data_IF_682974668288
#
_entry.id   IF_682974668288
#
_cell.length_a   1.000
_cell.length_b   1.000
_cell.length_c   1.000
_cell.angle_alpha   90.00
_cell.angle_beta   90.00
_cell.angle_gamma   90.00
#
_symmetry.space_group_name_H-M   'P 1'
#
loop_
_entity.id
_entity.type
_entity.pdbx_description
1 polymer ?
#
# COMPACT_ATOMS: atom_id res chain seq x y z
N UNK A 1 43.20 7.94 -44.32
CA UNK A 1 42.39 7.45 -44.73
C UNK A 1 41.62 6.58 -43.75
N UNK A 2 40.64 6.34 -42.84
CA UNK A 2 39.80 5.83 -41.84
C UNK A 2 38.59 5.47 -42.14
N UNK A 3 37.98 4.27 -42.54
CA UNK A 3 36.58 4.36 -42.96
C UNK A 3 35.79 4.63 -41.57
N UNK A 4 34.39 5.45 -42.07
CA UNK A 4 33.22 5.86 -41.39
C UNK A 4 32.42 4.56 -41.23
N UNK A 5 32.59 3.58 -40.16
CA UNK A 5 31.43 2.89 -40.19
C UNK A 5 30.16 3.72 -39.90
N UNK A 6 28.75 3.59 -40.99
CA UNK A 6 27.57 3.94 -40.94
C UNK A 6 26.47 2.98 -39.65
N UNK A 7 26.12 3.19 -38.71
CA UNK A 7 25.38 2.87 -37.62
C UNK A 7 24.16 2.93 -38.28
N UNK A 8 23.35 2.31 -38.53
CA UNK A 8 21.86 2.11 -39.01
C UNK A 8 20.93 1.76 -37.39
N UNK A 9 20.25 2.56 -37.44
CA UNK A 9 19.10 2.80 -36.73
C UNK A 9 18.37 1.75 -36.28
N UNK A 10 18.50 0.77 -35.60
CA UNK A 10 17.14 0.04 -35.70
C UNK A 10 15.87 0.23 -35.50
N UNK A 11 15.05 -0.64 -35.99
CA UNK A 11 13.51 0.27 -36.48
C UNK A 11 12.60 0.14 -35.01
N UNK A 12 11.67 1.66 -34.85
CA UNK A 12 11.28 1.92 -33.27
C UNK A 12 10.50 0.19 -32.79
N UNK A 13 9.45 -0.55 -34.68
CA UNK A 13 7.80 -1.07 -34.27
C UNK A 13 8.76 -2.58 -34.12
N UNK A 14 10.10 -3.01 -34.65
CA UNK A 14 10.73 -4.24 -33.68
C UNK A 14 10.78 -4.29 -32.02
N UNK A 15 11.21 -2.76 -31.69
CA UNK A 15 11.49 -3.11 -30.36
C UNK A 15 9.50 -3.07 -29.73
N UNK A 16 8.52 -2.36 -29.81
CA UNK A 16 7.51 -2.34 -29.34
C UNK A 16 6.58 -3.66 -29.62
N UNK A 17 7.13 -4.46 -30.97
CA UNK A 17 6.89 -6.09 -30.49
C UNK A 17 7.48 -6.51 -29.63
N UNK A 18 8.53 -6.04 -29.40
CA UNK A 18 9.41 -6.92 -28.09
C UNK A 18 8.73 -6.88 -27.03
N UNK A 19 8.38 -5.43 -26.74
CA UNK A 19 8.21 -5.72 -25.76
C UNK A 19 6.68 -5.58 -25.42
N UNK A 20 5.94 -5.74 -26.21
CA UNK A 20 4.40 -6.40 -26.37
C UNK A 20 4.68 -7.76 -25.78
N UNK A 21 5.65 -8.54 -26.25
CA UNK A 21 6.03 -10.19 -26.32
C UNK A 21 6.90 -10.45 -24.86
N UNK A 22 7.18 -9.32 -24.22
CA UNK A 22 7.69 -9.84 -23.18
C UNK A 22 6.77 -9.26 -21.63
N UNK A 23 5.55 -8.20 -21.88
CA UNK A 23 4.34 -7.66 -21.35
C UNK A 23 3.39 -9.26 -21.14
N UNK A 24 3.66 -10.03 -22.27
CA UNK A 24 2.88 -11.38 -22.20
C UNK A 24 3.53 -12.30 -22.15
N UNK A 25 4.64 -12.22 -21.29
CA UNK A 25 5.34 -13.22 -20.73
C UNK A 25 5.64 -12.85 -18.89
N UNK A 26 5.24 -11.95 -18.65
CA UNK A 26 4.79 -11.64 -17.51
C UNK A 26 3.80 -12.43 -16.66
N UNK A 27 3.96 -13.80 -16.76
CA UNK A 27 2.83 -14.78 -16.33
C UNK A 27 2.12 -14.36 -15.45
N UNK A 28 0.76 -14.56 -15.01
CA UNK A 28 -0.22 -13.70 -13.63
C UNK A 28 0.77 -14.77 -12.87
N UNK A 29 1.56 -14.00 -11.92
CA UNK A 29 2.13 -14.12 -10.79
C UNK A 29 0.93 -14.90 -9.87
N UNK A 30 1.40 -15.95 -9.80
CA UNK A 30 -0.27 -17.14 -9.64
C UNK A 30 -0.94 -16.39 -7.88
N UNK A 31 -2.19 -16.72 -7.98
CA UNK A 31 -3.22 -16.55 -7.05
C UNK A 31 -2.44 -16.94 -5.21
N UNK A 32 -1.79 -16.63 -5.30
CA UNK A 32 -1.13 -17.47 -3.55
C UNK A 32 -1.99 -17.38 -2.64
N UNK A 33 -2.70 -18.82 -3.25
CA UNK A 33 -3.46 -19.64 -2.54
C UNK A 33 -3.45 -19.66 -0.70
N UNK A 34 -4.51 -19.54 -0.43
CA UNK A 34 -3.91 -18.98 1.79
C UNK A 34 -4.43 -20.87 1.94
N UNK A 35 -2.98 -21.21 2.17
CA UNK A 35 -3.37 -22.72 2.63
C UNK A 35 -4.03 -23.01 3.88
N UNK A 36 -4.84 -23.83 3.21
CA UNK A 36 -5.86 -24.61 4.56
C UNK A 36 -4.65 -25.64 5.08
N UNK A 37 -4.07 -25.04 6.57
CA UNK A 37 -3.62 -25.88 7.55
C UNK A 37 -4.65 -25.63 8.98
N UNK A 38 -4.93 -26.89 8.65
CA UNK A 38 -5.41 -26.89 10.89
C UNK A 38 -4.52 -27.29 11.20
N UNK A 39 -3.96 -27.07 12.35
CA UNK A 39 -3.57 -27.34 13.44
C UNK A 39 -2.22 -26.46 14.27
N UNK A 40 -1.28 -26.87 14.88
CA UNK A 40 -0.36 -26.38 15.43
C UNK A 40 1.01 -26.59 14.67
N UNK A 41 1.47 -25.73 14.36
CA UNK A 41 3.01 -25.70 13.57
C UNK A 41 4.15 -26.04 14.47
N UNK A 42 4.54 -26.96 13.95
CA UNK A 42 5.38 -27.67 14.55
C UNK A 42 6.99 -27.62 14.21
N UNK A 43 7.23 -27.24 13.13
CA UNK A 43 8.51 -26.67 12.32
C UNK A 43 8.72 -25.32 12.08
N UNK A 44 10.10 -24.85 12.68
CA UNK A 44 10.38 -23.28 12.71
C UNK A 44 10.38 -23.03 11.63
N UNK A 45 10.69 -23.65 10.32
CA UNK A 45 10.82 -23.30 8.80
C UNK A 45 9.39 -23.14 8.29
N UNK A 46 8.54 -24.03 8.48
CA UNK A 46 6.94 -24.26 8.45
C UNK A 46 6.58 -22.44 8.80
N UNK A 47 6.83 -22.13 10.34
CA UNK A 47 6.10 -21.03 10.69
C UNK A 47 6.99 -19.52 10.26
N UNK A 48 8.04 -19.64 9.71
CA UNK A 48 8.61 -18.88 8.92
C UNK A 48 8.41 -18.29 6.98
N UNK A 49 8.11 -19.62 6.80
CA UNK A 49 7.66 -19.33 5.35
C UNK A 49 5.88 -19.11 5.27
N UNK A 50 5.47 -19.04 6.66
CA UNK A 50 4.07 -18.98 6.68
C UNK A 50 3.96 -17.52 7.04
N UNK A 51 5.14 -16.55 7.54
CA UNK A 51 5.24 -15.66 7.87
C UNK A 51 5.35 -14.44 6.80
N UNK A 52 6.61 -15.23 5.61
CA UNK A 52 6.83 -14.58 5.03
C UNK A 52 5.79 -14.71 3.92
N UNK A 53 4.96 -16.26 3.08
CA UNK A 53 3.79 -15.83 2.75
C UNK A 53 2.49 -14.87 3.23
N UNK A 54 2.54 -14.91 4.19
CA UNK A 54 1.63 -13.49 5.00
C UNK A 54 1.80 -12.27 5.22
N UNK A 55 3.09 -11.95 5.04
CA UNK A 55 3.67 -10.87 4.51
C UNK A 55 3.34 -10.02 3.39
N UNK A 56 3.77 -10.95 2.25
CA UNK A 56 3.63 -11.01 1.06
C UNK A 56 2.01 -10.46 0.57
N UNK A 57 1.13 -11.66 1.20
CA UNK A 57 -0.24 -11.15 1.31
C UNK A 57 -0.65 -9.92 2.17
N UNK A 58 -0.30 -9.46 2.85
CA UNK A 58 -0.44 -8.39 3.61
C UNK A 58 0.08 -7.08 2.69
N UNK A 59 1.30 -7.15 2.64
CA UNK A 59 1.83 -6.09 1.41
C UNK A 59 0.92 -5.95 0.17
N UNK A 60 0.29 -7.00 -0.70
CA UNK A 60 -0.51 -6.81 -1.58
C UNK A 60 -1.84 -6.77 -1.25
N UNK A 61 -2.36 -6.65 -0.32
CA UNK A 61 -3.26 -6.15 0.30
C UNK A 61 -4.79 -7.40 0.27
N UNK A 62 -4.20 -8.22 0.16
CA UNK A 62 -4.75 -9.38 0.20
C UNK A 62 -5.45 -10.01 1.41
N UNK A 63 -6.40 -11.47 0.93
CA UNK A 63 -6.67 -12.26 2.62
C UNK A 63 -5.59 -12.79 3.27
N UNK A 64 -5.48 -13.47 4.12
CA UNK A 64 -4.02 -13.69 4.87
C UNK A 64 -4.70 -14.09 6.23
N UNK A 65 -4.21 -15.29 6.68
CA UNK A 65 -4.53 -15.78 8.39
C UNK A 65 -3.39 -15.44 9.20
N UNK A 66 -3.72 -15.22 10.35
CA UNK A 66 -2.81 -14.46 11.68
C UNK A 66 -2.38 -15.91 11.99
N UNK A 67 -1.24 -15.91 12.56
CA UNK A 67 -0.63 -16.68 13.71
C UNK A 67 -0.60 -16.41 14.66
N UNK A 68 -1.66 -17.09 16.05
CA UNK A 68 -1.18 -16.80 17.45
C UNK A 68 -0.63 -17.82 18.14
N UNK A 69 0.13 -17.41 18.92
CA UNK A 69 0.99 -18.77 19.58
C UNK A 69 0.10 -18.85 20.94
N UNK A 70 -0.01 -20.13 20.64
CA UNK A 70 -0.66 -20.89 21.90
C UNK A 70 0.88 -20.79 23.13
N UNK A 71 -0.25 -20.31 23.97
CA UNK A 71 0.26 -20.20 25.93
C UNK A 71 0.75 -21.39 26.51
N UNK A 72 0.31 -22.51 26.74
CA UNK A 72 0.52 -23.76 27.00
C UNK A 72 1.09 -24.29 26.36
N UNK A 73 1.72 -24.48 24.98
CA UNK A 73 2.27 -25.67 24.12
C UNK A 73 3.39 -24.85 23.84
N UNK A 74 3.59 -23.38 23.56
CA UNK A 74 4.89 -22.47 23.11
C UNK A 74 4.13 -22.47 21.54
N UNK A 75 3.24 -23.23 20.63
CA UNK A 75 3.35 -23.14 19.21
C UNK A 75 2.52 -22.41 18.45
N UNK A 76 2.75 -22.23 17.24
CA UNK A 76 1.71 -21.08 16.80
C UNK A 76 0.64 -21.92 15.80
N UNK A 77 -0.37 -21.05 15.91
CA UNK A 77 -1.47 -21.65 15.36
C UNK A 77 -2.77 -20.44 14.19
N UNK A 78 -2.79 -20.91 13.66
CA UNK A 78 -3.84 -20.13 12.89
C UNK A 78 -4.96 -19.42 14.18
N UNK A 79 -5.03 -18.14 14.03
CA UNK A 79 -6.00 -17.66 14.80
C UNK A 79 -7.22 -16.93 13.92
N UNK A 80 -7.01 -15.93 13.14
CA UNK A 80 -8.07 -15.40 12.27
C UNK A 80 -7.79 -15.16 11.05
N UNK A 81 -8.38 -14.93 10.24
CA UNK A 81 -8.81 -14.55 8.93
C UNK A 81 -8.38 -13.56 8.77
N UNK A 82 -7.89 -12.66 8.35
CA UNK A 82 -7.85 -11.00 7.67
C UNK A 82 -8.44 -11.23 6.46
N UNK A 83 -9.79 -10.33 5.95
CA UNK A 83 -10.10 -10.28 4.58
C UNK A 83 -9.01 -9.21 3.41
N UNK A 84 -9.40 -9.38 2.22
CA UNK A 84 -8.97 -8.73 1.42
C UNK A 84 -9.06 -7.25 1.31
N UNK A 85 -8.58 -6.54 1.09
CA UNK A 85 -8.87 -4.80 1.18
C UNK A 85 -9.90 -4.93 -0.18
N UNK A 86 -11.12 -3.48 0.24
CA UNK A 86 -11.99 -3.20 -0.52
C UNK A 86 -11.88 -2.06 0.15
N UNK A 87 -12.41 -1.31 -0.95
CA UNK A 87 -12.73 -0.08 -1.18
C UNK A 87 -14.30 0.31 -0.53
N UNK A 88 -14.34 1.03 0.65
CA UNK A 88 -15.89 0.71 1.19
C UNK A 88 -16.94 2.11 0.27
N UNK A 89 -18.00 2.28 0.67
CA UNK A 89 -19.06 3.34 0.53
C UNK A 89 -18.18 4.46 0.86
N UNK A 90 -19.04 5.67 0.08
CA UNK A 90 -18.48 6.50 0.62
C UNK A 90 -19.39 7.23 1.63
N UNK A 91 -18.85 8.33 2.63
CA UNK A 91 -18.94 8.35 4.29
C UNK A 91 -20.10 9.60 3.86
N UNK A 92 -21.28 9.07 3.82
CA UNK A 92 -22.88 9.44 4.18
C UNK A 92 -23.14 10.52 5.73
N UNK A 93 -22.22 10.02 6.15
CA UNK A 93 -22.50 10.68 8.26
C UNK A 93 -22.63 11.82 8.04
N UNK A 94 -24.05 12.72 8.66
CA UNK A 94 -24.37 14.00 8.48
C UNK A 94 -23.69 14.80 9.35
N UNK A 95 -22.72 13.95 10.27
CA UNK A 95 -21.57 14.81 11.53
C UNK A 95 -20.64 15.39 10.36
N UNK A 96 -20.17 14.48 9.37
CA UNK A 96 -19.07 14.68 8.64
C UNK A 96 -19.58 15.95 7.43
N UNK A 97 -20.55 15.72 7.30
CA UNK A 97 -21.18 16.96 6.28
C UNK A 97 -21.32 18.35 6.62
N UNK A 98 -21.49 18.33 8.45
CA UNK A 98 -21.74 19.92 9.04
C UNK A 98 -20.02 20.40 9.31
N UNK A 99 -19.74 19.40 9.45
CA UNK A 99 -17.84 20.06 10.03
C UNK A 99 -17.62 20.20 9.45
N UNK A 100 -16.63 21.56 9.70
CA UNK A 100 -15.97 22.59 8.32
C UNK A 100 -14.47 22.04 7.95
N UNK A 101 -14.03 20.66 9.17
CA UNK A 101 -12.53 20.39 9.06
C UNK A 101 -12.65 18.76 8.68
N UNK A 102 -13.74 17.82 8.18
CA UNK A 102 -13.82 16.84 7.56
C UNK A 102 -14.43 16.97 6.04
N UNK A 103 -13.47 16.39 5.49
CA UNK A 103 -13.62 15.90 3.80
C UNK A 103 -13.71 15.30 3.35
N UNK A 104 -14.51 14.63 3.86
CA UNK A 104 -14.75 12.90 3.19
C UNK A 104 -15.78 13.22 1.89
N UNK A 105 -16.34 14.26 2.04
CA UNK A 105 -17.43 14.13 0.97
C UNK A 105 -16.64 15.00 -0.44
N UNK A 106 -15.60 15.44 -0.09
CA UNK A 106 -14.72 15.92 -1.13
C UNK A 106 -13.97 15.18 -2.46
N UNK A 107 -13.87 14.06 -2.25
CA UNK A 107 -13.82 12.49 -3.50
C UNK A 107 -14.62 12.12 -3.69
N UNK A 108 -15.09 12.02 -4.59
CA UNK A 108 -16.09 11.15 -5.08
C UNK A 108 -15.39 9.71 -5.85
N UNK A 109 -16.96 8.78 -5.99
CA UNK A 109 -16.46 7.59 -6.07
C UNK A 109 -15.49 7.15 -7.13
N UNK A 110 -14.84 8.13 -7.88
CA UNK A 110 -13.83 7.55 -9.00
C UNK A 110 -12.55 8.10 -8.65
N UNK A 111 -12.37 8.93 -7.56
CA UNK A 111 -11.62 9.86 -7.22
C UNK A 111 -11.10 8.25 -6.65
N UNK A 112 -12.17 8.16 -5.36
CA UNK A 112 -11.55 6.73 -4.36
C UNK A 112 -10.76 5.29 -4.95
N UNK A 113 -11.92 5.29 -6.10
CA UNK A 113 -11.25 4.20 -6.56
C UNK A 113 -10.13 4.14 -7.25
N UNK A 114 -9.62 5.46 -7.81
CA UNK A 114 -8.57 5.58 -8.66
C UNK A 114 -7.03 5.65 -7.29
N UNK A 115 -7.41 6.47 -6.17
CA UNK A 115 -6.19 6.34 -5.34
C UNK A 115 -6.26 4.95 -4.62
N UNK A 116 -7.32 3.94 -4.06
CA UNK A 116 -7.04 2.76 -4.26
C UNK A 116 -6.44 1.71 -5.21
N UNK A 117 -6.77 1.77 -6.56
CA UNK A 117 -6.07 0.90 -7.53
C UNK A 117 -4.92 0.99 -7.35
N UNK A 118 -4.55 2.56 -7.48
CA UNK A 118 -2.87 3.25 -7.99
C UNK A 118 -2.30 2.69 -6.54
N UNK A 119 -2.74 2.93 -5.07
CA UNK A 119 -1.81 2.70 -3.79
C UNK A 119 -1.59 1.07 -3.83
N UNK A 120 -2.74 0.16 -4.10
CA UNK A 120 -2.66 -1.24 -4.15
C UNK A 120 -1.93 -1.85 -5.24
N UNK A 121 -1.51 -1.05 -6.55
CA UNK A 121 -0.78 -1.71 -7.76
C UNK A 121 0.51 -1.80 -7.38
N UNK A 122 0.89 -0.74 -6.59
CA UNK A 122 3.06 0.06 -6.05
C UNK A 122 3.28 -1.25 -5.08
N UNK A 123 3.89 -1.27 -5.75
CA UNK A 123 4.92 -2.14 -4.67
C UNK A 123 5.66 -1.45 -3.01
N UNK A 124 5.43 -2.21 -1.98
CA UNK A 124 5.49 -2.01 -0.57
C UNK A 124 6.77 -0.70 -0.82
N UNK A 125 7.65 -0.63 -1.56
CA UNK A 125 8.54 0.57 -1.27
C UNK A 125 8.39 1.85 -1.51
N UNK A 126 7.24 1.45 -2.80
CA UNK A 126 6.93 3.02 -3.65
C UNK A 126 5.84 3.10 -3.03
N UNK A 127 4.87 2.60 -2.04
CA UNK A 127 3.89 2.79 -0.80
C UNK A 127 4.30 3.87 0.35
N UNK A 128 5.48 3.38 0.64
CA UNK A 128 6.05 3.98 1.33
C UNK A 128 6.81 5.17 1.31
N UNK A 129 6.99 5.43 0.02
CA UNK A 129 7.55 6.66 -0.82
C UNK A 129 6.24 7.94 -0.91
N UNK A 130 4.94 7.32 -1.28
CA UNK A 130 4.38 7.53 -1.86
C UNK A 130 3.63 8.67 -0.86
N UNK A 131 3.39 7.49 0.43
CA UNK A 131 2.75 7.86 1.55
C UNK A 131 3.35 9.23 2.55
N UNK A 132 5.01 8.82 2.10
CA UNK A 132 5.57 10.50 2.93
C UNK A 132 5.45 11.48 2.12
N UNK A 133 5.37 11.09 0.66
CA UNK A 133 4.93 12.56 -0.24
C UNK A 133 3.62 13.13 0.34
N UNK A 134 2.61 12.56 0.92
CA UNK A 134 1.19 13.25 1.46
C UNK A 134 1.56 13.39 3.17
N UNK A 135 2.54 13.33 3.61
CA UNK A 135 3.28 14.15 4.95
C UNK A 135 3.29 15.25 5.29
N UNK A 136 3.34 16.22 5.75
CA UNK A 136 3.80 17.31 5.87
C UNK A 136 4.37 17.17 7.44
N UNK A 137 5.66 17.56 7.36
CA UNK A 137 6.11 17.71 9.23
C UNK A 137 5.96 18.79 9.63
N UNK A 138 5.49 19.27 10.41
CA UNK A 138 5.70 21.05 11.24
C UNK A 138 5.93 21.12 12.63
N UNK A 139 6.73 22.01 13.47
CA UNK A 139 6.91 21.47 14.62
C UNK A 139 5.91 22.36 15.50
N UNK A 140 5.78 21.27 16.80
CA UNK A 140 4.58 21.41 17.64
C UNK A 140 4.85 22.99 18.26
N UNK A 141 3.22 23.59 18.47
CA UNK A 141 3.40 25.27 17.95
C UNK A 141 3.17 25.34 19.59
N UNK A 142 2.92 24.48 20.05
CA UNK A 142 2.67 24.84 21.82
C UNK A 142 3.25 23.60 22.68
N UNK A 143 4.12 23.09 22.66
CA UNK A 143 5.37 22.20 23.74
C UNK A 143 4.90 22.47 25.02
N UNK A 144 4.38 21.63 25.90
CA UNK A 144 3.88 21.81 27.18
C UNK A 144 5.11 22.60 28.52
N UNK A 145 6.29 22.14 27.78
CA UNK A 145 7.75 22.43 28.74
C UNK A 145 8.74 21.67 27.44
N UNK A 146 9.87 22.47 28.03
CA UNK A 146 11.31 22.06 27.02
C UNK A 146 11.96 20.76 27.11
N UNK A 147 11.04 20.06 27.86
CA UNK A 147 11.43 18.15 27.91
C UNK A 147 10.40 17.66 27.01
N UNK A 148 9.32 18.26 25.97
CA UNK A 148 7.98 17.84 25.32
C UNK A 148 8.61 16.53 24.53
N UNK A 149 8.50 15.47 24.49
CA UNK A 149 8.65 14.14 23.68
C UNK A 149 8.28 14.82 22.56
N UNK A 150 7.21 15.53 22.19
CA UNK A 150 6.48 15.43 21.16
C UNK A 150 7.15 17.04 20.30
N UNK A 151 8.15 17.20 19.66
CA UNK A 151 8.89 18.26 19.26
C UNK A 151 8.53 18.53 17.62
N UNK A 152 7.41 17.08 17.11
CA UNK A 152 7.00 17.78 15.52
C UNK A 152 5.86 16.82 16.03
N UNK A 153 4.53 17.66 14.87
CA UNK A 153 3.28 17.20 13.81
C UNK A 153 3.35 17.19 12.91
N UNK A 154 2.28 15.78 12.47
CA UNK A 154 2.29 15.52 11.06
C UNK A 154 1.28 15.95 10.71
N UNK A 155 0.75 16.78 9.20
CA UNK A 155 -0.52 16.78 9.00
C UNK A 155 -0.76 16.13 7.63
N UNK A 156 -1.18 15.37 7.63
CA UNK A 156 -1.56 14.51 6.32
C UNK A 156 -2.58 14.71 5.30
N UNK A 157 -2.25 14.36 4.00
CA UNK A 157 -3.04 14.64 3.07
C UNK A 157 -3.21 13.95 1.75
N UNK A 158 -4.20 13.78 1.16
CA UNK A 158 -4.94 13.19 -0.06
C UNK A 158 -4.71 14.15 -1.11
N UNK A 159 -4.43 13.75 -2.35
CA UNK A 159 -4.23 13.78 -3.45
C UNK A 159 -5.43 14.06 -4.27
N UNK A 160 -6.19 14.93 -5.09
CA UNK A 160 -7.27 15.10 -5.91
C UNK A 160 -7.10 15.51 -7.12
N UNK A 161 -6.97 14.64 -8.29
CA UNK A 161 -6.52 14.48 -9.57
C UNK A 161 -4.78 14.78 -10.03
N UNK A 162 -4.39 14.89 -10.58
CA UNK A 162 -2.95 15.32 -11.29
C UNK A 162 -2.12 16.11 -11.04
N UNK A 163 -3.19 17.61 -10.28
CA UNK A 163 -3.00 18.73 -10.39
C UNK A 163 -2.36 19.29 -9.04
N UNK A 164 -2.05 18.39 -8.59
CA UNK A 164 -1.37 18.53 -7.06
C UNK A 164 -2.58 18.77 -5.80
N UNK A 165 -3.63 19.06 -5.77
CA UNK A 165 -4.43 19.97 -4.89
C UNK A 165 -4.40 19.00 -3.44
N UNK A 166 -3.46 19.32 -2.63
CA UNK A 166 -3.53 18.72 -1.35
C UNK A 166 -5.06 18.63 -0.40
N UNK A 167 -5.81 18.66 -0.44
CA UNK A 167 -7.10 18.38 0.62
C UNK A 167 -6.44 18.14 2.03
N UNK A 168 -6.29 18.60 3.24
CA UNK A 168 -5.97 18.43 4.51
C UNK A 168 -6.90 17.12 4.78
N UNK A 169 -6.72 15.93 5.29
CA UNK A 169 -7.18 14.88 5.33
C UNK A 169 -7.66 14.85 7.01
N UNK A 170 -7.86 15.56 7.49
CA UNK A 170 -8.38 16.35 8.82
C UNK A 170 -6.94 16.55 10.33
N UNK A 171 -6.87 17.34 11.02
CA UNK A 171 -6.07 17.80 11.98
C UNK A 171 -6.27 16.45 13.14
N UNK A 172 -5.66 16.01 13.54
CA UNK A 172 -5.28 14.98 14.43
C UNK A 172 -5.79 15.86 15.68
N UNK A 173 -6.90 15.66 16.58
CA UNK A 173 -6.88 16.77 17.80
C UNK A 173 -7.16 15.67 19.06
#
# INVERSE_FOLDING_TARGET
MEPKESYSRPDEEQNASMLDELMLKLEPMEEAEVMEIEGEINNYEEEKDLRKRNKKLREKGRKYKTLRKNKTTGKYSYANENNERKLRPTCESVLCKKVKNRFCNTFNHHDRQEIFSNFWKMSWDMRKVYVSCLIKTKTTQRPKNDNSSRLLTFEYYLKKGMDGKKLDSSRNK
#
